data_IF_836636382500
#
_entry.id   IF_836636382500
#
_cell.length_a   1.000
_cell.length_b   1.000
_cell.length_c   1.000
_cell.angle_alpha   90.00
_cell.angle_beta   90.00
_cell.angle_gamma   90.00
#
_symmetry.space_group_name_H-M   'P 1'
#
loop_
_entity.id
_entity.type
_entity.pdbx_description
1 polymer ?
#
# COMPACT_ATOMS: atom_id res chain seq x y z
N UNK A 1 16.68 19.77 4.66
CA UNK A 1 15.20 19.67 4.28
C UNK A 1 14.19 18.74 4.89
N UNK A 2 12.79 18.90 5.78
CA UNK A 2 12.27 18.15 6.23
C UNK A 2 12.00 16.81 5.23
N UNK A 3 11.83 15.64 5.54
CA UNK A 3 11.28 14.59 4.82
C UNK A 3 9.70 14.61 5.08
N UNK A 4 9.40 15.00 3.71
CA UNK A 4 8.12 14.53 3.94
C UNK A 4 7.87 13.35 3.95
N UNK A 5 6.90 12.75 5.57
CA UNK A 5 6.46 11.34 4.68
C UNK A 5 4.95 11.27 4.48
N UNK A 6 4.81 10.58 3.43
CA UNK A 6 3.68 10.24 2.36
C UNK A 6 2.68 9.28 3.10
N UNK A 7 1.52 9.39 3.03
CA UNK A 7 0.97 8.41 3.64
C UNK A 7 -0.52 8.07 2.90
N UNK A 8 -0.49 6.70 2.50
CA UNK A 8 -1.42 6.30 1.55
C UNK A 8 -2.34 5.38 2.41
N UNK A 9 -4.14 5.63 2.08
CA UNK A 9 -5.09 4.98 2.70
C UNK A 9 -5.04 3.59 1.57
N UNK A 10 -5.81 2.39 1.88
CA UNK A 10 -6.28 1.62 0.76
C UNK A 10 -6.94 1.91 -0.34
N UNK A 11 -7.55 3.09 -0.13
CA UNK A 11 -8.42 3.63 -1.35
C UNK A 11 -7.45 4.75 -2.30
N UNK A 12 -6.36 5.31 -1.95
CA UNK A 12 -5.09 5.81 -2.45
C UNK A 12 -4.53 4.62 -3.35
N UNK A 13 -4.03 4.05 -2.67
CA UNK A 13 -3.80 2.39 -3.59
C UNK A 13 -4.25 1.95 -4.51
N UNK A 14 -5.73 1.65 -4.21
CA UNK A 14 -6.65 1.68 -4.74
C UNK A 14 -6.69 1.74 -6.33
N UNK A 15 -6.85 3.45 -6.24
CA UNK A 15 -6.89 4.36 -7.43
C UNK A 15 -5.59 4.62 -8.10
N UNK A 16 -4.25 3.92 -7.78
CA UNK A 16 -2.92 4.19 -8.17
C UNK A 16 -2.69 2.83 -8.75
N UNK A 17 -3.03 1.76 -8.23
CA UNK A 17 -3.23 0.43 -9.24
C UNK A 17 -3.94 0.36 -10.31
N UNK A 18 -5.46 0.78 -9.92
CA UNK A 18 -6.68 0.83 -10.88
C UNK A 18 -7.39 -0.65 -10.50
N UNK A 19 -7.06 -1.15 -9.52
CA UNK A 19 -7.81 -2.10 -8.74
C UNK A 19 -8.72 -1.87 -7.48
N UNK A 20 -9.82 -3.01 -7.38
CA UNK A 20 -10.57 -2.77 -6.93
C UNK A 20 -9.70 -2.82 -4.74
N UNK A 21 -10.70 -1.98 -4.02
CA UNK A 21 -10.08 -1.63 -2.33
C UNK A 21 -10.09 -3.37 -1.96
N UNK A 22 -10.93 -4.42 -2.23
CA UNK A 22 -10.99 -5.54 -1.56
C UNK A 22 -9.55 -6.58 -2.13
N UNK A 23 -9.14 -6.14 -3.51
CA UNK A 23 -7.83 -6.51 -3.62
C UNK A 23 -6.63 -5.83 -2.90
N UNK A 24 -6.38 -4.65 -2.64
CA UNK A 24 -5.57 -4.23 -1.66
C UNK A 24 -5.73 -4.60 -0.18
N UNK A 25 -7.38 -4.87 0.37
CA UNK A 25 -7.09 -5.56 1.68
C UNK A 25 -6.69 -7.08 1.92
N UNK A 26 -6.99 -7.47 0.41
CA UNK A 26 -6.57 -8.66 0.73
C UNK A 26 -4.78 -9.23 0.51
N UNK A 27 -4.19 -8.06 -0.15
CA UNK A 27 -2.68 -7.75 -0.15
C UNK A 27 -2.44 -7.55 1.28
N UNK A 28 -2.86 -6.56 2.03
CA UNK A 28 -2.60 -6.62 3.49
C UNK A 28 -2.90 -7.86 4.54
N UNK A 29 -4.11 -8.44 4.03
CA UNK A 29 -4.63 -9.56 4.84
C UNK A 29 -3.61 -11.07 4.73
N UNK A 30 -2.83 -10.89 3.12
CA UNK A 30 -1.62 -12.57 2.70
C UNK A 30 -0.12 -11.26 3.67
N UNK A 31 0.03 -10.48 3.98
CA UNK A 31 1.17 -10.41 4.23
C UNK A 31 2.46 -9.47 3.17
N UNK A 32 1.25 -9.11 1.55
CA UNK A 32 1.99 -8.89 0.52
C UNK A 32 2.52 -7.25 0.85
N UNK A 33 1.15 -6.50 1.24
CA UNK A 33 1.29 -5.12 1.71
C UNK A 33 0.85 -4.98 2.80
N UNK A 34 2.33 -4.44 3.06
CA UNK A 34 2.55 -3.96 4.68
C UNK A 34 1.82 -2.48 5.08
N UNK A 35 1.26 -2.81 5.91
CA UNK A 35 -0.06 -1.65 6.58
C UNK A 35 -0.05 -1.89 7.88
N UNK A 36 -0.07 -0.32 8.57
CA UNK A 36 -0.66 -0.09 9.97
C UNK A 36 -2.25 0.36 10.19
N UNK A 37 -2.61 -0.40 10.87
CA UNK A 37 -3.78 -0.07 11.21
C UNK A 37 -4.02 0.91 12.38
N UNK A 38 -4.63 1.92 11.81
CA UNK A 38 -4.68 3.50 12.94
C UNK A 38 -6.24 3.44 12.81
N UNK A 39 -6.80 3.21 14.06
CA UNK A 39 -8.19 3.19 14.41
C UNK A 39 -8.64 2.42 13.09
N UNK A 40 -9.98 3.25 11.97
CA UNK A 40 -10.57 2.45 11.44
C UNK A 40 -10.01 1.93 10.08
N UNK A 41 -8.96 2.71 9.77
CA UNK A 41 -8.41 2.60 8.62
C UNK A 41 -7.47 2.09 8.63
N UNK A 42 -6.59 1.68 7.29
CA UNK A 42 -5.51 1.29 6.96
C UNK A 42 -4.15 2.03 6.51
N UNK A 43 -3.18 2.33 6.83
CA UNK A 43 -2.04 3.19 6.78
C UNK A 43 -1.11 2.86 5.99
N UNK A 44 -0.33 2.96 4.67
CA UNK A 44 0.44 2.74 4.61
C UNK A 44 1.65 3.18 3.96
N UNK A 45 2.81 3.30 4.62
CA UNK A 45 3.91 4.00 3.72
C UNK A 45 4.43 4.23 2.58
N UNK A 46 5.41 5.32 1.96
CA UNK A 46 5.51 5.32 1.02
C UNK A 46 6.70 4.17 0.75
N UNK A 47 7.41 3.79 1.94
CA UNK A 47 8.79 2.85 1.73
C UNK A 47 8.18 1.55 1.90
N UNK A 48 6.79 1.13 2.40
CA UNK A 48 5.90 -0.32 1.95
C UNK A 48 5.63 -0.50 0.82
N UNK A 49 5.05 0.77 0.04
CA UNK A 49 4.63 0.97 -0.73
C UNK A 49 5.34 0.38 -2.11
N UNK A 50 6.48 1.07 -2.20
CA UNK A 50 7.88 1.11 -3.05
C UNK A 50 8.31 -0.56 -3.12
N UNK A 51 8.21 -1.03 -1.59
CA UNK A 51 8.64 -2.40 -1.63
C UNK A 51 7.70 -3.66 -2.16
N UNK A 52 6.45 -3.43 -1.49
CA UNK A 52 5.23 -3.83 -2.60
C UNK A 52 5.08 -3.59 -3.92
N UNK A 53 5.76 -2.52 -4.40
CA UNK A 53 5.69 -2.55 -6.13
C UNK A 53 7.00 -3.06 -6.70
N UNK A 54 8.30 -3.15 -6.02
CA UNK A 54 9.41 -3.89 -6.70
C UNK A 54 9.64 -5.51 -6.25
N UNK A 55 8.40 -5.58 -5.46
CA UNK A 55 8.34 -7.20 -5.54
C UNK A 55 7.24 -8.03 -6.63
N UNK A 56 6.61 -6.75 -7.26
CA UNK A 56 5.39 -7.42 -7.96
C UNK A 56 6.06 -6.63 -10.09
N UNK A 57 6.95 -6.05 -9.29
CA UNK A 57 7.50 -5.45 -11.06
C UNK A 57 8.45 -6.31 -11.55
N UNK A 58 8.68 -7.60 -11.08
CA UNK A 58 9.16 -8.78 -11.87
C UNK A 58 8.35 -9.64 -12.08
N UNK A 59 8.05 -9.36 -13.32
CA UNK A 59 7.12 -10.05 -14.54
C UNK A 59 7.29 -9.34 -15.97
N UNK A 60 8.78 -9.10 -16.38
CA UNK A 60 9.08 -9.16 -18.06
C UNK A 60 10.26 -9.69 -17.87
#
# INVERSE_FOLDING_TARGET
MPKQIELYTVNDIAQSLGIKIETVREYIKRGELKASKVGRKYIITTDSYKEFIQAHEVQI
#
